data_IF_565777585012
#
_entry.id   IF_565777585012
#
_cell.length_a   1.000
_cell.length_b   1.000
_cell.length_c   1.000
_cell.angle_alpha   90.00
_cell.angle_beta   90.00
_cell.angle_gamma   90.00
#
_symmetry.space_group_name_H-M   'P 1'
#
loop_
_entity.id
_entity.type
_entity.pdbx_description
1 polymer ?
#
# COMPACT_ATOMS: atom_id res chain seq x y z
N UNK A 1 -2.67 -11.13 22.82
CA UNK A 1 -2.43 -10.04 22.15
C UNK A 1 -1.24 -9.08 22.78
N UNK A 2 0.08 -9.72 22.55
CA UNK A 2 1.24 -9.38 23.18
C UNK A 2 2.80 -9.46 21.95
N UNK A 3 2.28 -9.08 20.54
CA UNK A 3 3.26 -8.92 19.55
C UNK A 3 3.81 -7.17 18.98
N UNK A 4 3.67 -6.69 19.63
CA UNK A 4 4.18 -5.09 19.79
C UNK A 4 5.18 -5.26 20.27
N UNK A 5 6.16 -4.74 19.63
CA UNK A 5 7.17 -4.06 19.86
C UNK A 5 7.96 -2.63 19.47
N UNK A 6 7.95 -1.97 20.99
CA UNK A 6 9.09 -0.45 20.34
C UNK A 6 10.25 -1.07 19.98
N UNK A 7 10.29 -0.02 19.12
CA UNK A 7 11.59 -0.31 18.17
C UNK A 7 12.06 1.49 17.51
N UNK A 8 13.28 2.00 18.23
CA UNK A 8 13.88 3.06 17.42
C UNK A 8 13.76 3.25 15.93
N UNK A 9 13.48 4.47 15.29
CA UNK A 9 13.35 4.20 13.50
C UNK A 9 14.08 4.15 12.97
N UNK A 10 15.56 3.93 13.53
CA UNK A 10 16.87 3.25 12.77
C UNK A 10 16.29 1.80 13.03
N UNK A 11 16.05 0.89 13.98
CA UNK A 11 15.30 -0.41 13.92
C UNK A 11 14.51 -0.84 12.94
N UNK A 12 13.87 0.18 13.46
CA UNK A 12 12.25 -0.10 12.31
C UNK A 12 12.56 -0.23 11.08
N UNK A 13 13.42 0.82 10.37
CA UNK A 13 14.07 1.44 9.02
C UNK A 13 14.67 0.13 8.38
N UNK A 14 15.69 -0.34 9.57
CA UNK A 14 17.11 -1.57 9.01
C UNK A 14 15.59 -2.81 9.16
N UNK A 15 14.57 -2.82 9.67
CA UNK A 15 13.95 -4.53 9.93
C UNK A 15 13.20 -4.23 8.91
N UNK A 16 12.28 -3.01 8.33
CA UNK A 16 11.91 -2.83 6.86
C UNK A 16 12.32 -3.67 5.49
N UNK A 17 13.64 -3.32 5.73
CA UNK A 17 14.57 -2.95 4.39
C UNK A 17 14.65 -4.89 4.51
N UNK A 18 15.05 -4.76 5.52
CA UNK A 18 15.00 -7.06 5.09
C UNK A 18 13.65 -6.97 5.31
N UNK A 19 12.84 -6.80 5.76
CA UNK A 19 11.55 -7.41 6.08
C UNK A 19 10.89 -7.22 4.17
N UNK A 20 11.34 -6.31 3.58
CA UNK A 20 10.83 -5.92 2.48
C UNK A 20 11.85 -6.93 1.13
N UNK A 21 12.55 -7.51 1.53
CA UNK A 21 13.57 -8.51 0.87
C UNK A 21 12.69 -9.97 1.14
N UNK A 22 12.24 -10.30 2.41
CA UNK A 22 11.79 -11.33 2.66
C UNK A 22 10.62 -11.41 2.22
N UNK A 23 9.79 -10.54 2.17
CA UNK A 23 8.13 -10.51 1.50
C UNK A 23 8.71 -11.02 0.16
N UNK A 24 9.31 -9.87 -0.52
CA UNK A 24 9.73 -10.78 -1.87
C UNK A 24 9.68 -11.84 -1.82
N UNK A 25 10.28 -12.90 -1.37
CA UNK A 25 10.74 -14.00 -1.73
C UNK A 25 8.96 -14.95 -1.25
N UNK A 26 8.62 -14.14 -0.36
CA UNK A 26 7.29 -14.69 -0.08
C UNK A 26 6.20 -14.54 -1.45
N UNK A 27 6.34 -13.40 -2.20
CA UNK A 27 5.65 -13.22 -3.50
C UNK A 27 6.16 -14.40 -4.62
N UNK A 28 7.52 -14.29 -4.32
CA UNK A 28 7.81 -15.41 -5.77
C UNK A 28 7.80 -16.86 -5.29
N UNK A 29 7.58 -17.45 -3.91
CA UNK A 29 7.06 -18.44 -3.23
C UNK A 29 5.57 -19.22 -3.44
N UNK A 30 4.15 -18.01 -3.09
CA UNK A 30 3.31 -18.16 -3.51
C UNK A 30 2.60 -17.70 -4.58
N UNK A 31 3.45 -17.15 -6.04
CA UNK A 31 3.03 -16.57 -7.49
C UNK A 31 2.25 -15.74 -7.10
N UNK A 32 1.99 -14.54 -5.88
CA UNK A 32 1.42 -13.14 -5.77
C UNK A 32 1.98 -12.23 -5.92
N UNK A 33 2.09 -10.94 -6.13
CA UNK A 33 3.01 -9.72 -6.13
C UNK A 33 2.33 -8.86 -4.64
N UNK A 34 3.20 -8.04 -4.50
CA UNK A 34 2.90 -7.61 -2.84
C UNK A 34 2.05 -6.34 -2.86
N UNK A 35 1.82 -6.00 -3.67
CA UNK A 35 0.62 -5.25 -4.20
C UNK A 35 -0.44 -6.22 -4.35
N UNK A 36 -0.86 -7.63 -4.36
CA UNK A 36 -1.43 -8.21 -4.58
C UNK A 36 -2.04 -8.48 -5.69
N UNK A 37 -3.34 -8.95 -6.11
CA UNK A 37 -3.66 -8.76 -7.45
C UNK A 37 -5.40 -8.71 -7.95
N UNK A 38 -5.96 -8.19 -8.64
CA UNK A 38 -7.21 -7.50 -9.11
C UNK A 38 -7.11 -6.48 -9.10
N UNK A 39 -6.07 -5.77 -9.24
CA UNK A 39 -6.35 -4.06 -9.73
C UNK A 39 -6.73 -3.80 -10.92
N UNK A 40 -7.40 -2.62 -11.29
CA UNK A 40 -8.16 -2.26 -12.23
C UNK A 40 -7.52 -1.13 -12.35
N UNK A 41 -7.08 -0.82 -13.55
CA UNK A 41 -6.29 0.80 -14.23
C UNK A 41 -7.76 1.49 -14.87
N UNK A 42 -8.02 2.68 -14.35
CA UNK A 42 -8.87 4.13 -15.26
C UNK A 42 -7.84 4.56 -15.84
N UNK A 43 -7.31 4.43 -16.89
CA UNK A 43 -6.86 5.24 -17.48
C UNK A 43 -6.92 6.93 -17.73
N UNK A 44 -8.49 6.75 -17.63
CA UNK A 44 -9.03 8.58 -17.28
C UNK A 44 -8.56 9.04 -16.10
N UNK A 45 -8.72 8.73 -15.14
CA UNK A 45 -8.24 9.63 -13.71
C UNK A 45 -6.48 9.43 -13.77
N UNK A 46 -5.56 8.43 -14.34
CA UNK A 46 -4.53 8.56 -15.11
C UNK A 46 -4.70 9.61 -15.36
N UNK A 47 -5.21 10.22 -16.50
CA UNK A 47 -4.64 11.00 -17.68
C UNK A 47 -5.01 12.34 -16.85
N UNK A 48 -5.73 12.64 -16.33
CA UNK A 48 -6.38 13.69 -15.03
C UNK A 48 -5.55 14.07 -13.90
N UNK A 49 -4.97 13.08 -13.67
CA UNK A 49 -4.02 12.82 -12.62
C UNK A 49 -2.37 13.27 -12.68
N UNK A 50 -2.00 13.13 -14.37
CA UNK A 50 -1.14 13.75 -14.61
C UNK A 50 -1.29 15.16 -15.40
N UNK A 51 -2.26 15.53 -15.97
CA UNK A 51 -2.46 16.43 -16.08
C UNK A 51 -2.47 17.29 -15.16
N UNK A 52 -3.48 17.34 -14.02
CA UNK A 52 -3.22 18.21 -12.59
C UNK A 52 -1.89 18.52 -12.23
N UNK A 53 -1.03 17.01 -12.39
CA UNK A 53 0.14 17.55 -11.77
C UNK A 53 1.10 18.09 -12.66
N UNK A 54 1.24 17.84 -13.94
CA UNK A 54 1.77 18.82 -14.97
C UNK A 54 1.47 20.40 -14.60
N UNK A 55 0.33 20.81 -14.55
CA UNK A 55 -0.57 22.28 -14.50
C UNK A 55 0.03 22.87 -13.53
N UNK A 56 0.13 22.14 -12.14
CA UNK A 56 0.49 22.84 -10.71
C UNK A 56 2.49 22.59 -10.59
N UNK A 57 3.05 21.84 -11.44
CA UNK A 57 4.15 21.94 -11.62
C UNK A 57 4.74 23.11 -12.31
N UNK A 58 4.23 23.69 -13.43
CA UNK A 58 4.46 24.77 -14.33
C UNK A 58 3.75 26.23 -13.98
N UNK A 59 2.87 26.05 -13.00
CA UNK A 59 2.20 26.86 -12.16
C UNK A 59 3.04 27.32 -11.32
N UNK A 60 4.07 26.38 -9.97
CA UNK A 60 5.17 26.60 -9.52
C UNK A 60 5.96 27.21 -9.95
N UNK A 61 6.56 26.76 -11.11
CA UNK A 61 7.70 27.07 -12.22
C UNK A 61 7.66 28.39 -12.09
N UNK A 62 6.53 29.22 -13.07
CA UNK A 62 6.66 30.04 -13.73
C UNK A 62 6.92 31.30 -12.44
N UNK A 63 5.55 30.79 -11.06
CA UNK A 63 5.79 31.36 -9.95
C UNK A 63 6.97 31.61 -8.83
N UNK A 64 8.20 31.25 -9.26
CA UNK A 64 9.37 31.18 -8.57
C UNK A 64 10.10 31.75 -9.61
N UNK A 65 10.31 31.76 -11.01
CA UNK A 65 10.90 32.47 -12.14
C UNK A 65 11.96 31.34 -12.32
N UNK A 66 11.70 30.39 -12.21
CA UNK A 66 12.83 29.31 -11.77
C UNK A 66 12.54 28.31 -13.75
N UNK A 67 13.47 28.87 -14.58
CA UNK A 67 13.39 28.36 -15.75
C UNK A 67 12.67 29.09 -16.76
N UNK A 68 13.56 30.05 -17.66
CA UNK A 68 13.32 30.80 -18.64
C UNK A 68 11.98 30.01 -20.18
N UNK A 69 12.12 30.54 -20.78
CA UNK A 69 11.05 29.78 -22.29
C UNK A 69 11.44 28.85 -22.13
N UNK A 70 11.19 27.77 -21.66
CA UNK A 70 11.34 26.29 -21.01
C UNK A 70 10.12 26.23 -20.41
N UNK A 71 9.29 26.59 -19.89
CA UNK A 71 8.01 26.18 -19.52
C UNK A 71 7.19 25.20 -20.85
N UNK A 72 5.72 25.18 -20.11
CA UNK A 72 4.85 24.02 -20.80
C UNK A 72 4.51 25.19 -22.07
N UNK A 73 4.31 24.72 -23.18
CA UNK A 73 3.97 25.64 -24.04
C UNK A 73 2.41 25.99 -23.67
N UNK A 74 2.18 27.21 -24.16
CA UNK A 74 0.18 27.74 -23.89
C UNK A 74 -0.75 26.64 -24.51
N UNK A 75 -0.59 26.51 -25.71
CA UNK A 75 -1.12 25.07 -26.26
C UNK A 75 -1.48 24.07 -25.42
N UNK A 76 -0.35 23.72 -24.97
CA UNK A 76 -0.24 22.33 -24.17
C UNK A 76 -0.97 22.57 -23.00
N UNK A 77 -0.79 23.52 -22.40
CA UNK A 77 -1.58 24.48 -21.06
C UNK A 77 -2.79 23.89 -21.14
N UNK A 78 -3.24 24.78 -22.03
CA UNK A 78 -4.80 24.91 -22.67
C UNK A 78 -5.16 23.49 -22.54
N UNK A 79 -4.87 22.36 -23.55
CA UNK A 79 -5.49 21.05 -23.45
C UNK A 79 -5.28 20.11 -22.22
N UNK A 80 -3.96 20.39 -21.64
CA UNK A 80 -4.17 20.15 -19.78
C UNK A 80 -5.75 20.33 -19.27
N UNK A 81 -5.71 21.41 -18.80
CA UNK A 81 -6.58 21.98 -18.36
C UNK A 81 -8.04 21.53 -18.84
N UNK A 82 -8.46 21.70 -20.04
CA UNK A 82 -9.04 21.03 -20.69
C UNK A 82 -9.68 19.77 -20.08
N UNK A 83 -8.72 18.88 -19.88
CA UNK A 83 -8.77 17.17 -19.80
C UNK A 83 -8.92 17.41 -17.95
N UNK A 84 -8.51 18.14 -17.10
CA UNK A 84 -9.17 18.40 -15.69
C UNK A 84 -10.39 18.91 -15.66
N UNK A 85 -10.71 19.69 -16.80
CA UNK A 85 -12.14 20.57 -16.74
C UNK A 85 -12.91 19.95 -16.80
N UNK A 86 -13.35 18.85 -18.00
CA UNK A 86 -13.97 18.05 -18.55
C UNK A 86 -14.46 17.02 -17.31
N UNK A 87 -13.41 16.58 -16.74
CA UNK A 87 -13.77 15.25 -15.85
C UNK A 87 -14.22 16.10 -14.79
N UNK A 88 -13.50 17.36 -14.25
CA UNK A 88 -14.75 18.25 -13.23
C UNK A 88 -16.22 18.46 -13.06
N UNK A 89 -16.43 18.93 -14.25
CA UNK A 89 -17.77 19.22 -14.45
C UNK A 89 -18.30 17.95 -14.34
N UNK A 90 -18.10 16.55 -14.99
CA UNK A 90 -18.64 15.71 -14.72
C UNK A 90 -18.57 15.33 -13.56
N UNK A 91 -18.25 15.07 -12.65
CA UNK A 91 -17.95 14.05 -11.50
C UNK A 91 -18.47 15.05 -10.29
N UNK A 92 -18.87 16.28 -10.00
CA UNK A 92 -19.16 17.56 -9.34
C UNK A 92 -20.30 17.96 -10.05
N UNK A 93 -20.95 18.54 -11.31
CA UNK A 93 -21.54 19.03 -11.83
C UNK A 93 -21.76 20.01 -11.66
N UNK A 94 -22.11 21.06 -12.98
CA UNK A 94 -22.13 22.42 -12.99
C UNK A 94 -21.06 22.73 -14.09
N UNK A 95 -21.11 24.09 -14.61
CA UNK A 95 -19.99 24.81 -15.45
C UNK A 95 -18.64 24.77 -14.23
N UNK A 96 -18.01 25.17 -14.73
CA UNK A 96 -16.45 25.81 -14.17
C UNK A 96 -15.83 26.43 -14.52
N UNK A 97 -16.44 27.81 -14.04
CA UNK A 97 -15.94 28.98 -14.28
C UNK A 97 -14.40 29.19 -14.44
N UNK A 98 -13.84 28.57 -13.51
CA UNK A 98 -12.29 28.52 -13.27
C UNK A 98 -11.45 27.58 -12.73
N UNK A 99 -10.29 26.80 -13.76
CA UNK A 99 -9.55 25.96 -13.03
C UNK A 99 -8.07 26.49 -11.81
N UNK A 100 -8.74 26.03 -10.60
CA UNK A 100 -8.10 26.63 -9.33
C UNK A 100 -7.29 25.41 -9.21
N UNK A 101 -6.09 26.05 -8.32
CA UNK A 101 -5.32 25.07 -7.27
C UNK A 101 -5.47 23.62 -6.46
N UNK A 102 -6.65 24.27 -5.50
CA UNK A 102 -7.47 23.10 -4.93
C UNK A 102 -7.79 22.24 -5.87
N UNK A 103 -8.40 22.51 -7.15
CA UNK A 103 -9.15 21.55 -7.65
C UNK A 103 -8.13 20.91 -8.27
N UNK A 104 -7.23 21.29 -8.84
CA UNK A 104 -5.92 20.48 -9.10
C UNK A 104 -5.26 19.40 -8.53
N UNK A 105 -5.24 19.78 -6.77
CA UNK A 105 -4.54 18.87 -5.72
C UNK A 105 -5.45 18.08 -5.58
N UNK A 106 -6.88 18.17 -5.64
CA UNK A 106 -7.84 16.80 -6.02
C UNK A 106 -7.52 16.03 -7.43
N UNK A 107 -7.44 16.70 -7.92
CA UNK A 107 -7.33 15.79 -8.99
C UNK A 107 -5.85 15.28 -8.99
N UNK A 108 -4.93 15.56 -8.36
CA UNK A 108 -3.84 14.72 -8.10
C UNK A 108 -3.93 13.69 -7.32
N UNK A 109 -4.66 13.55 -6.13
CA UNK A 109 -5.17 12.55 -5.35
C UNK A 109 -5.86 12.14 -5.74
N UNK A 110 -6.34 11.58 -7.61
CA UNK A 110 -7.09 10.40 -8.03
C UNK A 110 -6.01 9.24 -8.29
N UNK A 111 -6.10 8.38 -7.68
CA UNK A 111 -5.72 6.51 -7.28
C UNK A 111 -5.99 6.35 -9.04
N UNK A 112 -4.98 6.30 -10.20
CA UNK A 112 -5.43 5.36 -11.45
C UNK A 112 -5.50 4.07 -10.86
N UNK A 113 -5.22 3.34 -10.25
CA UNK A 113 -5.30 1.98 -9.72
C UNK A 113 -6.30 1.78 -8.78
N UNK A 114 -7.30 1.35 -8.72
CA UNK A 114 -8.35 0.86 -7.97
C UNK A 114 -8.55 -0.88 -7.43
N UNK A 115 -9.36 -1.53 -6.60
CA UNK A 115 -9.61 -2.65 -6.24
C UNK A 115 -10.69 -3.03 -6.84
N UNK A 116 -10.87 -4.18 -7.47
CA UNK A 116 -11.99 -4.62 -8.40
C UNK A 116 -12.54 -5.36 -7.40
N UNK A 117 -13.67 -6.38 -7.61
CA UNK A 117 -14.69 -6.95 -7.11
C UNK A 117 -13.55 -8.46 -6.99
N UNK A 118 -13.09 -8.57 -7.39
CA UNK A 118 -11.62 -10.36 -7.26
C UNK A 118 -10.20 -9.71 -6.91
N UNK A 119 -10.44 -7.94 -6.03
CA UNK A 119 -9.24 -7.94 -5.57
C UNK A 119 -8.73 -8.90 -4.50
N UNK A 120 -7.49 -9.10 -4.30
CA UNK A 120 -7.07 -10.21 -3.20
C UNK A 120 -5.72 -9.40 -2.59
N UNK A 121 -5.69 -9.42 -1.51
CA UNK A 121 -4.22 -8.91 -0.85
C UNK A 121 -2.73 -9.85 -0.73
N UNK A 122 -1.66 -9.43 -1.05
CA UNK A 122 -0.87 -10.50 -1.24
C UNK A 122 -0.77 -11.29 0.22
N UNK A 123 -1.11 -10.61 1.64
CA UNK A 123 -1.04 -11.40 3.00
C UNK A 123 -2.29 -12.15 2.82
N UNK A 124 -3.58 -11.52 2.41
CA UNK A 124 -4.66 -12.73 2.21
C UNK A 124 -4.38 -13.98 1.62
N UNK A 125 -4.15 -13.98 0.87
CA UNK A 125 -3.73 -15.45 -0.65
C UNK A 125 -2.79 -15.97 0.09
N UNK A 126 -2.12 -15.42 0.67
CA UNK A 126 -0.79 -16.45 1.41
C UNK A 126 -1.26 -17.13 2.54
N UNK A 127 -2.15 -16.04 3.40
CA UNK A 127 -2.77 -16.91 4.59
C UNK A 127 -3.96 -17.72 4.22
N UNK A 128 -4.87 -17.63 2.91
CA UNK A 128 -5.34 -18.37 2.52
C UNK A 128 -4.84 -20.02 2.10
N UNK A 129 -3.48 -19.82 1.72
CA UNK A 129 -2.66 -20.74 0.82
C UNK A 129 -2.23 -21.66 2.06
N UNK A 130 -1.67 -20.67 2.93
CA UNK A 130 -1.01 -21.52 4.51
C UNK A 130 -2.22 -22.43 5.40
N UNK A 131 -3.64 -21.84 4.94
CA UNK A 131 -4.69 -22.23 5.85
C UNK A 131 -5.24 -24.03 4.88
N UNK A 132 -5.14 -24.00 3.49
CA UNK A 132 -5.36 -25.14 2.55
C UNK A 132 -5.21 -26.24 3.37
N UNK A 133 -3.87 -26.90 4.03
CA UNK A 133 -4.15 -27.91 4.63
C UNK A 133 -4.23 -27.94 6.26
N UNK A 134 -5.32 -28.48 6.71
CA UNK A 134 -5.73 -28.49 7.94
C UNK A 134 -5.39 -29.90 8.61
N UNK A 135 -4.56 -29.87 10.00
CA UNK A 135 -4.55 -31.38 10.95
C UNK A 135 -5.18 -31.08 12.09
N UNK A 136 -6.15 -31.72 12.64
CA UNK A 136 -7.09 -31.57 13.45
C UNK A 136 -7.34 -30.37 13.68
N UNK A 137 -7.17 -29.21 14.48
CA UNK A 137 -7.53 -27.98 14.95
C UNK A 137 -6.88 -27.03 14.63
N UNK A 138 -5.47 -27.70 13.85
CA UNK A 138 -4.45 -26.74 13.54
C UNK A 138 -3.73 -27.00 12.08
N UNK A 139 -3.36 -25.64 11.36
CA UNK A 139 -2.89 -25.39 10.42
C UNK A 139 -1.34 -25.56 10.32
N UNK A 140 -0.42 -26.40 10.04
CA UNK A 140 1.24 -26.70 10.25
C UNK A 140 1.46 -26.31 9.44
N UNK A 141 1.37 -25.45 8.06
CA UNK A 141 2.31 -24.43 7.50
C UNK A 141 2.05 -23.31 8.02
N UNK A 142 0.70 -22.94 7.91
CA UNK A 142 0.68 -21.76 8.87
C UNK A 142 1.28 -21.45 10.20
N UNK A 143 1.35 -22.37 11.23
CA UNK A 143 2.52 -22.34 11.88
C UNK A 143 4.07 -21.89 11.71
N UNK A 144 4.66 -22.71 10.68
CA UNK A 144 5.49 -23.10 10.11
C UNK A 144 6.13 -21.56 9.38
N UNK A 145 5.27 -21.09 9.05
CA UNK A 145 5.14 -19.72 8.51
C UNK A 145 5.48 -18.42 9.71
N UNK A 146 4.57 -18.98 10.56
CA UNK A 146 4.81 -17.77 11.29
C UNK A 146 6.08 -17.91 12.40
N UNK A 147 7.05 -19.19 12.15
CA UNK A 147 7.87 -19.68 13.11
C UNK A 147 9.06 -18.85 11.91
N UNK A 148 8.96 -18.95 10.94
CA UNK A 148 9.88 -18.55 10.22
C UNK A 148 10.06 -16.95 9.83
N UNK A 149 8.45 -16.39 9.82
CA UNK A 149 8.64 -15.19 10.01
C UNK A 149 8.84 -14.06 11.40
N UNK A 150 8.87 -15.22 12.50
CA UNK A 150 9.88 -14.34 13.67
C UNK A 150 11.17 -14.63 13.90
N UNK A 151 11.56 -15.78 13.44
CA UNK A 151 13.03 -16.32 13.67
C UNK A 151 13.56 -15.09 12.12
N UNK A 152 12.67 -14.72 11.37
CA UNK A 152 13.58 -13.86 10.86
C UNK A 152 13.70 -12.15 11.00
N UNK A 153 12.57 -11.60 11.87
CA UNK A 153 12.41 -10.66 12.79
C UNK A 153 13.58 -10.47 13.73
N UNK A 154 13.22 -11.63 14.54
CA UNK A 154 14.60 -11.95 15.63
C UNK A 154 16.38 -12.11 15.26
N UNK A 155 16.40 -12.43 13.86
CA UNK A 155 17.53 -12.12 13.55
C UNK A 155 17.39 -10.44 12.88
N UNK A 156 16.93 -10.16 12.41
CA UNK A 156 17.17 -8.62 11.80
C UNK A 156 16.85 -7.31 12.94
N UNK A 157 16.42 -7.97 13.87
CA UNK A 157 16.33 -6.57 15.01
C UNK A 157 17.21 -7.34 16.24
N UNK A 158 18.33 -8.20 16.07
CA UNK A 158 19.84 -8.21 16.50
C UNK A 158 19.14 -8.96 18.15
N UNK A 159 18.06 -9.59 18.39
CA UNK A 159 17.69 -9.97 19.71
C UNK A 159 17.78 -9.13 20.60
N UNK A 160 17.31 -8.03 20.57
CA UNK A 160 16.88 -6.62 21.24
C UNK A 160 16.97 -7.22 22.45
N UNK A 161 18.02 -6.99 23.78
CA UNK A 161 17.37 -6.76 25.04
C UNK A 161 16.13 -6.91 25.78
N UNK A 162 15.55 -5.98 24.96
CA UNK A 162 14.01 -5.86 25.97
C UNK A 162 13.20 -6.32 25.00
N UNK A 163 13.30 -7.36 24.62
CA UNK A 163 11.99 -8.38 23.91
C UNK A 163 11.98 -9.15 25.19
N UNK A 164 10.77 -9.31 25.44
CA UNK A 164 10.16 -9.83 25.97
C UNK A 164 10.42 -11.70 26.36
N UNK A 165 10.99 -12.34 26.74
CA UNK A 165 10.90 -13.86 27.54
C UNK A 165 10.00 -14.41 26.30
N UNK A 166 8.86 -13.80 26.28
CA UNK A 166 7.58 -14.77 25.45
C UNK A 166 7.86 -14.74 24.44
N UNK A 167 8.85 -13.39 23.38
CA UNK A 167 9.14 -13.91 22.30
C UNK A 167 9.65 -14.86 22.07
N UNK A 168 9.18 -16.13 21.62
CA UNK A 168 9.65 -16.77 21.32
C UNK A 168 9.41 -16.90 19.91
N UNK A 169 10.35 -18.07 18.87
CA UNK A 169 10.03 -18.08 17.87
C UNK A 169 9.11 -19.36 17.35
N UNK A 170 8.70 -20.46 18.67
CA UNK A 170 7.99 -21.54 18.66
C UNK A 170 7.13 -21.25 19.75
N UNK A 171 6.66 -19.60 19.76
CA UNK A 171 5.64 -19.25 20.37
C UNK A 171 4.23 -19.82 20.37
N UNK A 172 3.23 -19.92 20.77
CA UNK A 172 1.70 -20.47 20.40
C UNK A 172 1.03 -19.51 19.25
N UNK A 173 0.69 -20.17 18.76
CA UNK A 173 0.16 -18.98 17.47
C UNK A 173 -1.50 -18.74 18.27
N UNK A 174 -1.95 -19.94 18.40
CA UNK A 174 -3.59 -20.10 18.59
C UNK A 174 -3.91 -19.48 20.37
N UNK A 175 -4.87 -18.29 20.59
CA UNK A 175 -5.26 -18.08 21.74
C UNK A 175 -6.02 -18.84 22.00
N UNK A 176 -6.01 -19.44 23.10
CA UNK A 176 -7.27 -20.30 23.94
C UNK A 176 -8.44 -20.18 23.99
N UNK A 177 -9.16 -19.06 23.55
CA UNK A 177 -10.50 -18.28 23.80
C UNK A 177 -11.47 -18.92 22.57
N UNK A 178 -10.73 -19.14 21.82
CA UNK A 178 -12.11 -19.34 20.39
C UNK A 178 -13.76 -20.79 20.58
N UNK A 179 -13.48 -21.31 22.03
CA UNK A 179 -14.08 -21.98 22.68
C UNK A 179 -15.19 -21.50 23.66
N UNK A 180 -15.58 -20.30 23.95
CA UNK A 180 -16.52 -19.59 24.92
C UNK A 180 -17.75 -18.80 24.11
N UNK A 181 -17.22 -18.81 23.18
CA UNK A 181 -18.47 -18.06 22.26
C UNK A 181 -20.30 -18.67 21.08
N UNK A 182 -19.68 -20.26 21.73
CA UNK A 182 -21.17 -20.74 21.10
C UNK A 182 -21.50 -22.17 22.10
N UNK A 183 -21.56 -21.14 23.13
CA UNK A 183 -22.53 -21.63 23.83
C UNK A 183 -23.61 -20.98 24.54
N UNK A 184 -24.77 -20.86 23.73
CA UNK A 184 -26.21 -20.24 24.61
C UNK A 184 -26.95 -21.12 23.08
#
# INVERSE_FOLDING_TARGET
SRDLLLVCKECHSAYEQAATVFKKAIAERFGIPLEGRGWVRDAEKGSVQRAASAILRNRKRRRLGVGGSAGIPEERVNALEDVVSQWWTREHGGDMERLTDGMLQQACSLSELSKSVDFISHGEYVVQQLMAEKSGERWPQLEAFVEEWRAHFIAHTGGTPFLSSRWCISGRVYNNNALNYYST
#
